data_IF_324833708521
#
_entry.id   IF_324833708521
#
_cell.length_a   1.000
_cell.length_b   1.000
_cell.length_c   1.000
_cell.angle_alpha   90.00
_cell.angle_beta   90.00
_cell.angle_gamma   90.00
#
_symmetry.space_group_name_H-M   'P 1'
#
loop_
_entity.id
_entity.type
_entity.pdbx_description
1 polymer ?
#
# COMPACT_ATOMS: atom_id res chain seq x y z
N UNK A 1 0.93 -34.71 -16.20
CA UNK A 1 0.00 -34.71 -15.07
C UNK A 1 -0.62 -33.48 -14.91
N UNK A 2 -1.94 -33.57 -14.43
CA UNK A 2 -3.57 -32.48 -14.14
C UNK A 2 -3.13 -32.34 -12.91
N UNK A 3 -2.40 -31.12 -12.20
CA UNK A 3 -2.33 -30.19 -11.24
C UNK A 3 -3.52 -30.24 -11.22
N UNK A 4 -4.39 -30.50 -9.83
CA UNK A 4 -5.59 -30.05 -9.63
C UNK A 4 -5.55 -28.91 -8.59
N UNK A 5 -5.64 -28.41 -9.41
CA UNK A 5 -6.10 -26.50 -8.37
C UNK A 5 -6.85 -26.82 -7.60
N UNK A 6 -6.21 -26.51 -6.20
CA UNK A 6 -6.27 -26.46 -4.67
C UNK A 6 -7.73 -25.65 -4.79
N UNK A 7 -8.84 -25.88 -4.16
CA UNK A 7 -10.12 -25.45 -4.17
C UNK A 7 -9.84 -24.48 -2.38
N UNK A 8 -8.93 -23.52 -2.16
CA UNK A 8 -9.55 -22.96 -0.78
C UNK A 8 -10.61 -22.16 -0.16
N UNK A 9 -11.14 -22.72 0.39
CA UNK A 9 -12.39 -21.81 1.16
C UNK A 9 -12.22 -21.24 2.27
N UNK A 10 -12.61 -20.20 2.78
CA UNK A 10 -12.54 -19.51 3.87
C UNK A 10 -13.49 -18.31 4.49
N UNK A 11 -14.24 -18.52 5.30
CA UNK A 11 -14.97 -17.48 5.87
C UNK A 11 -14.28 -16.68 7.17
N UNK A 12 -15.19 -15.76 7.06
CA UNK A 12 -14.53 -14.32 8.24
C UNK A 12 -16.14 -13.71 8.85
N UNK A 13 -16.45 -14.31 10.25
CA UNK A 13 -17.59 -13.72 10.85
C UNK A 13 -16.97 -12.80 11.59
N UNK A 14 -17.49 -11.48 11.74
CA UNK A 14 -16.77 -9.93 12.22
C UNK A 14 -18.33 -9.84 13.24
N UNK A 15 -17.89 -9.08 14.25
CA UNK A 15 -19.13 -8.54 15.07
C UNK A 15 -18.75 -6.94 15.41
N UNK A 16 -18.96 -5.84 15.24
CA UNK A 16 -18.62 -4.67 15.22
C UNK A 16 -19.51 -3.84 16.69
N UNK A 17 -19.39 -3.26 17.39
CA UNK A 17 -20.38 -2.08 18.26
C UNK A 17 -19.06 -0.93 17.99
N UNK A 18 -20.21 0.13 17.90
CA UNK A 18 -19.93 1.37 17.57
C UNK A 18 -19.95 2.09 18.27
N UNK A 19 -19.82 3.01 19.30
CA UNK A 19 -19.71 4.01 20.29
C UNK A 19 -19.12 5.42 20.41
N UNK A 20 -20.18 5.97 19.62
CA UNK A 20 -19.73 7.65 19.34
C UNK A 20 -20.55 8.47 19.82
N UNK A 21 -19.84 10.20 20.29
CA UNK A 21 -20.27 10.90 21.31
C UNK A 21 -20.34 12.38 20.26
N UNK A 22 -21.01 12.89 19.90
CA UNK A 22 -21.28 14.17 19.46
C UNK A 22 -21.18 15.36 20.16
N UNK A 23 -20.85 16.69 19.78
CA UNK A 23 -20.53 17.33 18.61
C UNK A 23 -19.93 17.97 19.05
N UNK A 24 -18.58 18.46 19.04
CA UNK A 24 -17.24 19.41 18.96
C UNK A 24 -15.87 18.62 19.38
N UNK A 25 -16.01 17.79 20.10
CA UNK A 25 -14.69 16.63 20.36
C UNK A 25 -15.41 15.85 20.30
N UNK A 26 -15.28 14.96 19.07
CA UNK A 26 -15.58 13.68 18.63
C UNK A 26 -15.07 12.29 19.40
N UNK A 27 -15.46 11.68 20.63
CA UNK A 27 -14.62 9.89 20.47
C UNK A 27 -15.46 9.10 20.51
N UNK A 28 -14.54 8.49 19.89
CA UNK A 28 -15.19 7.22 18.52
C UNK A 28 -14.15 5.96 19.49
N UNK A 29 -15.87 4.83 20.13
CA UNK A 29 -14.65 3.77 20.95
C UNK A 29 -15.44 2.98 19.90
N UNK A 30 -14.99 1.68 19.27
CA UNK A 30 -15.55 0.40 18.68
C UNK A 30 -14.73 -1.07 19.42
N UNK A 31 -15.70 -2.06 19.01
CA UNK A 31 -14.80 -3.32 19.49
C UNK A 31 -15.32 -3.71 18.04
N UNK A 32 -14.46 -4.84 17.81
CA UNK A 32 -14.49 -5.71 16.66
C UNK A 32 -14.28 -7.12 17.27
N UNK A 33 -14.86 -7.96 16.75
CA UNK A 33 -14.92 -9.63 17.42
C UNK A 33 -14.73 -9.93 15.63
N UNK A 34 -13.69 -10.76 15.49
CA UNK A 34 -13.47 -11.64 14.08
C UNK A 34 -13.06 -13.21 14.56
N UNK A 35 -13.60 -14.06 13.44
CA UNK A 35 -13.63 -15.56 13.75
C UNK A 35 -13.31 -15.73 12.15
N UNK A 36 -11.88 -16.24 11.84
CA UNK A 36 -11.88 -16.90 10.84
C UNK A 36 -11.62 -18.15 10.81
N UNK A 37 -12.11 -18.85 9.46
CA UNK A 37 -11.99 -20.47 9.47
C UNK A 37 -11.26 -20.73 8.09
N UNK A 38 -10.64 -21.20 7.63
CA UNK A 38 -10.27 -21.86 6.40
C UNK A 38 -9.83 -23.24 6.39
N UNK A 39 -10.73 -23.86 4.93
CA UNK A 39 -10.39 -25.12 4.93
C UNK A 39 -8.60 -25.69 5.03
N UNK A 40 -7.96 -24.99 4.57
CA UNK A 40 -6.32 -25.35 4.73
C UNK A 40 -5.57 -23.81 5.19
N UNK A 41 -5.20 -22.89 3.97
CA UNK A 41 -4.61 -21.85 4.51
C UNK A 41 -5.64 -20.51 4.38
N UNK A 42 -5.03 -19.23 4.68
CA UNK A 42 -5.92 -18.09 4.47
C UNK A 42 -6.19 -17.68 3.18
N UNK A 43 -7.46 -17.64 2.27
CA UNK A 43 -7.54 -16.96 1.31
C UNK A 43 -7.07 -15.70 1.18
N UNK A 44 -5.97 -15.03 -0.25
CA UNK A 44 -5.72 -14.23 -0.39
C UNK A 44 -6.35 -13.00 -0.05
N UNK A 45 -7.86 -12.73 -0.56
CA UNK A 45 -8.37 -11.25 0.24
C UNK A 45 -8.94 -11.58 1.55
N UNK A 46 -8.88 -12.60 2.68
CA UNK A 46 -9.15 -12.58 3.91
C UNK A 46 -7.75 -12.39 4.00
N UNK A 47 -6.60 -12.07 4.06
CA UNK A 47 -5.48 -12.44 4.39
C UNK A 47 -4.73 -10.72 4.66
N UNK A 48 -5.09 -10.25 3.04
CA UNK A 48 -4.49 -9.25 2.58
C UNK A 48 -5.26 -7.57 2.52
N UNK A 49 -4.37 -6.90 2.49
CA UNK A 49 -5.36 -5.34 2.95
C UNK A 49 -6.12 -5.54 4.05
N UNK A 50 -5.30 -5.88 5.45
CA UNK A 50 -5.80 -5.97 6.85
C UNK A 50 -4.95 -5.36 7.60
N UNK A 51 -4.04 -4.75 7.42
CA UNK A 51 -2.68 -3.68 8.13
C UNK A 51 -1.91 -5.42 8.89
N UNK A 52 -1.75 -6.24 8.65
CA UNK A 52 -1.53 -7.49 8.82
C UNK A 52 -1.47 -8.29 9.93
N UNK A 53 -3.10 -8.08 10.38
CA UNK A 53 -3.71 -8.45 11.38
C UNK A 53 -3.63 -10.18 11.18
N UNK A 54 -4.20 -10.55 10.13
CA UNK A 54 -4.31 -12.02 9.83
C UNK A 54 -3.05 -12.63 9.80
N UNK A 55 -2.69 -13.97 10.00
CA UNK A 55 -1.99 -15.00 10.05
C UNK A 55 -2.32 -15.77 8.92
N UNK A 56 -2.02 -16.12 7.67
CA UNK A 56 -2.07 -16.96 6.94
C UNK A 56 -1.75 -18.43 7.24
N UNK A 57 -0.34 -18.71 8.14
CA UNK A 57 -0.24 -20.12 8.53
C UNK A 57 -1.50 -20.87 9.43
N UNK A 58 -2.78 -20.00 9.87
CA UNK A 58 -3.42 -20.32 10.73
C UNK A 58 -4.87 -20.61 10.54
N UNK A 59 -5.33 -21.73 9.81
CA UNK A 59 -6.84 -21.57 9.04
C UNK A 59 -7.53 -21.44 10.09
N UNK A 60 -7.68 -21.89 11.53
CA UNK A 60 -8.36 -21.25 12.63
C UNK A 60 -8.06 -20.30 13.59
N UNK A 61 -8.25 -19.08 13.37
CA UNK A 61 -7.96 -18.02 14.56
C UNK A 61 -9.33 -16.68 14.66
N UNK A 62 -9.23 -16.43 15.79
CA UNK A 62 -10.04 -15.39 16.39
C UNK A 62 -9.39 -14.28 16.81
N UNK A 63 -9.86 -12.78 16.54
CA UNK A 63 -9.53 -11.59 17.12
C UNK A 63 -10.25 -10.49 17.86
N UNK A 64 -9.66 -9.89 18.60
CA UNK A 64 -10.66 -8.99 18.90
C UNK A 64 -9.54 -7.69 19.14
N UNK A 65 -10.27 -6.60 18.37
CA UNK A 65 -9.94 -5.53 18.12
C UNK A 65 -10.07 -4.30 19.23
N UNK A 66 -9.81 -3.76 19.50
CA UNK A 66 -10.46 -2.28 20.07
C UNK A 66 -9.74 -0.98 19.65
N UNK A 67 -10.80 -0.45 18.93
CA UNK A 67 -10.15 0.67 18.01
C UNK A 67 -10.98 2.20 19.37
N UNK A 68 -9.75 2.87 19.34
CA UNK A 68 -10.34 4.28 20.34
C UNK A 68 -9.73 5.56 18.84
N UNK A 69 -10.43 6.72 18.68
CA UNK A 69 -10.33 7.87 17.81
C UNK A 69 -11.11 9.22 18.94
N UNK A 70 -10.13 9.59 19.09
CA UNK A 70 -10.70 11.49 19.44
C UNK A 70 -10.31 12.85 18.54
N UNK A 71 -11.47 13.37 18.44
CA UNK A 71 -10.67 15.05 17.96
C UNK A 71 -11.25 15.99 19.02
N UNK A 72 -10.22 16.71 18.89
CA UNK A 72 -10.32 17.91 19.67
C UNK A 72 -9.70 19.23 19.31
N UNK A 73 -10.87 20.35 19.63
CA UNK A 73 -10.28 21.25 18.71
C UNK A 73 -10.95 22.45 19.98
N UNK A 74 -9.73 23.48 19.26
CA UNK A 74 -9.60 24.80 20.05
C UNK A 74 -11.18 25.75 19.60
N UNK A 75 -11.23 26.23 20.66
CA UNK A 75 -12.48 27.04 20.73
C UNK A 75 -12.11 28.16 19.49
N UNK A 76 -11.53 28.62 19.19
CA UNK A 76 -11.35 29.31 17.76
C UNK A 76 -11.13 28.10 16.69
N UNK A 77 -11.17 27.22 16.71
CA UNK A 77 -11.02 26.04 15.11
C UNK A 77 -9.81 26.22 14.50
N UNK A 78 -8.33 26.80 15.48
CA UNK A 78 -7.30 27.39 14.40
C UNK A 78 -6.28 26.20 14.30
N UNK A 79 -6.66 25.00 15.47
CA UNK A 79 -6.03 23.86 15.79
C UNK A 79 -6.90 22.52 15.93
N UNK A 80 -7.00 21.80 15.32
CA UNK A 80 -7.75 20.08 15.28
C UNK A 80 -6.51 19.37 15.44
N UNK A 81 -6.74 18.73 16.85
CA UNK A 81 -5.98 17.65 17.56
C UNK A 81 -6.67 16.08 16.96
N UNK A 82 -6.39 15.50 16.36
CA UNK A 82 -6.75 14.28 16.08
C UNK A 82 -5.75 12.85 16.72
N UNK A 83 -6.05 12.14 17.88
CA UNK A 83 -4.97 10.97 18.07
C UNK A 83 -6.07 9.70 18.15
N UNK A 84 -5.59 8.65 18.37
CA UNK A 84 -5.82 7.13 18.26
C UNK A 84 -5.47 6.24 18.64
N UNK A 85 -5.72 5.17 18.73
CA UNK A 85 -5.02 3.63 18.90
C UNK A 85 -5.92 2.65 18.34
N UNK A 86 -5.77 1.30 17.84
CA UNK A 86 -6.34 0.03 17.92
C UNK A 86 -5.41 -1.11 18.54
N UNK A 87 -5.97 -1.53 19.52
CA UNK A 87 -5.19 -2.88 19.82
C UNK A 87 -5.53 -3.96 19.78
N UNK A 88 -4.91 -4.90 19.24
CA UNK A 88 -5.35 -6.24 18.72
C UNK A 88 -5.21 -7.13 19.82
N UNK A 89 -5.99 -8.21 20.13
CA UNK A 89 -5.42 -9.68 20.52
C UNK A 89 -5.72 -10.36 19.59
N UNK A 90 -4.82 -11.65 19.23
CA UNK A 90 -5.39 -12.55 18.27
C UNK A 90 -5.32 -13.94 19.09
N UNK A 91 -6.03 -14.96 19.56
CA UNK A 91 -6.74 -16.04 19.74
C UNK A 91 -6.06 -17.34 19.11
N UNK A 92 -5.51 -18.45 19.16
CA UNK A 92 -5.04 -19.32 18.34
C UNK A 92 -3.77 -20.15 18.89
N UNK A 93 -3.49 -20.97 17.87
CA UNK A 93 -1.83 -21.69 18.33
C UNK A 93 -1.11 -21.41 18.96
N UNK A 94 -0.95 -19.80 18.47
CA UNK A 94 -0.25 -19.06 18.93
C UNK A 94 -0.91 -17.81 19.42
N UNK A 95 -1.05 -17.17 21.03
CA UNK A 95 -1.81 -16.38 21.08
C UNK A 95 -1.39 -14.76 21.55
N UNK A 96 -0.84 -14.02 20.60
CA UNK A 96 -0.49 -12.73 20.35
C UNK A 96 -1.52 -11.25 20.41
N UNK A 97 -0.72 -10.59 21.67
CA UNK A 97 -1.39 -8.89 22.09
C UNK A 97 -0.32 -7.99 21.25
N UNK A 98 -0.82 -6.96 19.92
CA UNK A 98 -0.57 -6.25 19.58
C UNK A 98 -1.37 -4.68 19.43
N UNK A 99 -0.04 -3.96 19.12
CA UNK A 99 -0.80 -2.26 18.90
C UNK A 99 -0.87 -2.32 17.31
N UNK A 100 -1.73 -2.32 16.65
CA UNK A 100 -2.02 -2.10 15.01
C UNK A 100 -1.35 -1.02 14.76
N UNK A 101 -2.09 0.05 15.47
CA UNK A 101 -2.11 1.79 14.76
C UNK A 101 -1.91 2.51 16.89
N UNK A 102 -1.64 3.70 16.24
CA UNK A 102 -1.19 4.39 17.47
C UNK A 102 -0.19 5.45 16.99
N UNK A 103 -1.41 6.79 17.07
CA UNK A 103 -0.91 8.07 16.33
C UNK A 103 -1.68 9.24 17.26
N UNK A 104 -1.00 10.63 17.18
CA UNK A 104 -1.26 11.66 16.99
C UNK A 104 -1.28 12.59 15.62
N UNK A 105 -2.03 13.55 15.82
CA UNK A 105 -2.37 14.42 14.20
C UNK A 105 -2.47 15.62 15.13
N UNK A 106 -2.35 16.44 14.46
CA UNK A 106 -2.11 18.02 15.08
C UNK A 106 -2.12 19.60 13.59
N UNK A 107 -3.48 19.46 13.42
CA UNK A 107 -3.35 20.30 11.76
C UNK A 107 -3.87 21.82 12.39
N UNK A 108 -3.64 22.62 11.19
CA UNK A 108 -3.41 24.20 11.29
C UNK A 108 -3.95 24.49 9.67
N UNK A 109 -5.32 24.67 9.43
CA UNK A 109 -5.48 25.13 8.34
C UNK A 109 -5.32 23.49 7.62
N UNK A 110 -4.61 23.80 6.02
CA UNK A 110 -4.24 23.02 5.29
C UNK A 110 -3.04 22.29 5.84
N UNK A 111 -2.47 22.59 6.79
CA UNK A 111 -1.12 21.86 7.12
C UNK A 111 -1.59 20.78 8.38
N UNK A 112 -0.54 19.96 8.83
CA UNK A 112 -0.65 19.13 9.56
C UNK A 112 0.97 18.58 10.10
N UNK A 113 1.24 17.66 11.24
CA UNK A 113 2.07 16.93 11.49
C UNK A 113 1.46 15.75 12.34
N UNK A 114 1.94 14.87 11.69
CA UNK A 114 1.26 13.53 12.72
C UNK A 114 2.43 12.77 13.00
N UNK A 115 2.65 12.32 14.42
CA UNK A 115 3.38 11.23 14.80
C UNK A 115 2.49 9.69 15.25
N UNK A 116 3.55 8.59 15.19
CA UNK A 116 3.23 7.33 15.17
C UNK A 116 3.08 6.81 14.30
N UNK A 117 1.79 5.44 14.53
CA UNK A 117 1.94 4.57 13.17
C UNK A 117 0.38 4.17 13.25
N UNK A 118 0.16 4.78 11.87
CA UNK A 118 -1.49 5.48 11.27
C UNK A 118 -1.49 4.48 9.96
N UNK A 119 -2.42 3.55 9.80
CA UNK A 119 -3.22 2.79 8.56
C UNK A 119 -3.32 4.07 7.39
N UNK A 120 -3.31 3.96 6.24
CA UNK A 120 -4.51 4.88 5.42
C UNK A 120 -5.61 4.70 5.38
N UNK A 121 -6.29 5.79 4.89
CA UNK A 121 -7.92 5.71 4.83
C UNK A 121 -8.57 4.38 3.91
N UNK A 122 -9.71 3.90 4.21
CA UNK A 122 -10.10 2.79 3.26
C UNK A 122 -10.96 3.56 1.98
N UNK A 123 -10.03 2.98 0.94
CA UNK A 123 -10.44 4.20 -0.48
C UNK A 123 -11.81 3.27 -1.25
N UNK A 124 -12.57 3.96 -1.97
CA UNK A 124 -13.66 3.24 -2.87
C UNK A 124 -14.48 2.01 -2.00
N UNK A 125 -14.58 2.13 -0.83
CA UNK A 125 -15.30 1.01 0.43
C UNK A 125 -14.06 -0.18 0.37
N UNK A 126 -13.49 -0.20 0.44
CA UNK A 126 -11.94 -1.21 0.03
C UNK A 126 -12.21 -1.97 -1.26
N UNK A 127 -12.89 -1.56 -2.36
CA UNK A 127 -13.04 -2.05 -3.83
C UNK A 127 -11.31 -2.60 -4.47
N UNK A 128 -10.99 -1.37 -3.97
CA UNK A 128 -9.26 -1.64 -5.07
C UNK A 128 -8.52 -2.69 -4.01
N UNK A 129 -7.83 -3.14 -4.85
CA UNK A 129 -6.71 -4.25 -4.39
C UNK A 129 -5.36 -3.71 -4.03
N UNK A 130 -5.23 -2.18 -4.29
CA UNK A 130 -4.10 -1.91 -3.46
C UNK A 130 -4.39 -0.51 -2.78
N UNK A 131 -5.79 0.08 -2.47
CA UNK A 131 -6.18 1.08 -1.71
C UNK A 131 -6.36 2.16 -2.87
N UNK A 132 -5.74 2.08 -4.00
CA UNK A 132 -6.08 3.57 -4.68
C UNK A 132 -4.44 3.94 -4.70
N UNK A 133 -3.45 3.34 -4.04
CA UNK A 133 -2.26 3.26 -4.39
C UNK A 133 -1.40 2.15 -4.41
N UNK A 134 -0.15 1.88 -5.27
CA UNK A 134 0.37 0.99 -5.59
C UNK A 134 1.19 0.82 -4.55
N UNK A 135 2.04 1.78 -4.07
CA UNK A 135 3.43 2.25 -3.58
C UNK A 135 2.53 1.75 -1.58
N UNK A 136 2.05 2.55 -1.32
CA UNK A 136 0.87 2.30 -0.09
C UNK A 136 -0.28 2.11 0.08
N UNK A 137 -0.27 0.89 0.67
CA UNK A 137 -1.47 0.00 0.94
C UNK A 137 -1.68 -0.10 2.42
N UNK A 138 -3.25 -0.93 2.58
CA UNK A 138 -3.04 -1.31 4.07
C UNK A 138 -3.16 -2.85 3.81
N UNK A 139 -2.39 -3.20 3.00
CA UNK A 139 -1.64 -4.47 3.20
C UNK A 139 -0.76 -4.52 4.96
N UNK A 140 0.45 -3.82 4.20
CA UNK A 140 1.38 -4.51 5.80
C UNK A 140 1.10 -3.67 7.01
N UNK A 141 1.60 -3.65 8.54
CA UNK A 141 1.18 -2.95 9.35
C UNK A 141 2.14 -1.75 8.98
N UNK A 142 1.33 -0.78 9.67
CA UNK A 142 1.66 0.82 9.54
C UNK A 142 2.99 0.76 10.19
N UNK A 143 4.12 1.25 10.38
CA UNK A 143 5.67 1.53 10.98
C UNK A 143 5.11 3.06 11.32
N UNK A 144 5.83 3.22 12.59
CA UNK A 144 5.57 4.57 13.10
C UNK A 144 6.30 5.44 12.37
N UNK A 145 5.99 6.92 12.57
CA UNK A 145 6.90 7.43 11.46
C UNK A 145 6.33 8.88 11.48
N UNK A 146 7.01 9.88 11.51
CA UNK A 146 6.88 11.81 11.98
C UNK A 146 6.48 12.29 10.13
N UNK A 147 5.45 12.47 10.48
CA UNK A 147 5.16 13.30 8.85
C UNK A 147 4.55 14.79 8.98
N UNK A 148 5.30 15.15 7.97
CA UNK A 148 4.57 16.66 7.94
C UNK A 148 3.99 16.51 6.32
N UNK A 149 2.54 17.10 6.08
CA UNK A 149 1.74 17.09 5.45
C UNK A 149 0.95 18.26 5.10
N UNK A 150 0.64 18.48 3.89
CA UNK A 150 -1.20 19.41 3.43
C UNK A 150 -1.41 18.68 2.59
N UNK A 151 -2.94 19.35 2.71
CA UNK A 151 -4.08 19.07 2.20
C UNK A 151 -4.93 19.98 2.05
N UNK A 152 -5.41 20.01 0.46
CA UNK A 152 -6.00 21.00 -0.17
C UNK A 152 -5.07 22.14 -0.21
N UNK A 153 -3.84 22.42 -0.40
CA UNK A 153 -3.36 23.88 0.09
C UNK A 153 -3.43 23.96 -1.26
N UNK A 154 -3.82 25.98 -1.14
CA UNK A 154 -4.21 26.66 -2.12
C UNK A 154 -2.66 27.94 -2.20
N UNK A 155 -2.04 27.76 -2.99
CA UNK A 155 -0.55 28.58 -3.04
C UNK A 155 -1.28 29.65 -4.07
N UNK A 156 -2.21 29.59 -4.68
CA UNK A 156 -2.71 30.86 -5.41
C UNK A 156 -4.23 31.52 -5.14
N UNK A 157 -4.02 32.33 -4.81
CA UNK A 157 -5.86 32.74 -4.70
C UNK A 157 -6.29 33.78 -5.61
N UNK A 158 -5.65 34.32 -6.57
CA UNK A 158 -5.93 34.79 -7.69
C UNK A 158 -5.59 33.86 -9.28
N UNK A 159 -6.36 35.12 -10.02
CA UNK A 159 -6.54 34.51 -11.67
C UNK A 159 -6.52 32.73 -11.93
N UNK A 160 -6.56 32.45 -13.14
CA UNK A 160 -6.78 31.02 -12.99
C UNK A 160 -6.24 30.15 -12.32
N UNK A 161 -4.94 30.37 -11.53
CA UNK A 161 -4.37 29.16 -10.73
C UNK A 161 -5.00 29.55 -9.37
N UNK A 162 -5.71 30.30 -9.50
CA UNK A 162 -6.63 30.07 -7.98
C UNK A 162 -7.25 28.78 -7.69
N UNK A 163 -7.42 27.44 -9.09
CA UNK A 163 -7.81 26.30 -9.51
C UNK A 163 -6.64 24.80 -8.85
N UNK A 164 -5.50 25.61 -8.70
CA UNK A 164 -4.84 24.21 -8.46
C UNK A 164 -4.94 24.65 -7.03
N UNK A 165 -4.74 23.27 -6.79
CA UNK A 165 -4.81 22.91 -5.15
C UNK A 165 -3.85 22.12 -4.94
N UNK A 166 -2.53 21.87 -4.22
CA UNK A 166 -1.70 20.79 -3.67
C UNK A 166 -2.08 20.01 -2.18
N UNK A 167 -1.26 18.74 -2.58
CA UNK A 167 -1.35 17.59 -0.97
C UNK A 167 0.07 17.61 -1.20
N UNK A 168 0.53 17.37 -0.11
CA UNK A 168 1.81 16.77 0.36
C UNK A 168 2.19 16.07 1.29
N UNK A 169 2.84 15.38 1.48
CA UNK A 169 3.68 14.40 2.37
C UNK A 169 5.37 14.08 2.15
N UNK A 170 5.64 15.06 3.61
CA UNK A 170 7.06 14.25 3.84
C UNK A 170 7.02 13.34 5.23
N UNK A 171 7.65 12.22 4.76
CA UNK A 171 7.79 11.48 6.47
C UNK A 171 9.28 10.50 6.21
N UNK A 172 9.16 10.30 7.61
CA UNK A 172 10.53 9.53 8.54
C UNK A 172 9.69 8.47 8.81
N UNK A 173 10.09 7.03 8.22
CA UNK A 173 9.27 5.82 9.23
C UNK A 173 10.53 5.25 9.73
N UNK A 174 10.23 4.74 10.86
CA UNK A 174 11.15 3.35 11.75
C UNK A 174 10.71 2.08 11.46
N UNK A 175 11.07 1.19 10.78
CA UNK A 175 11.48 0.25 10.37
C UNK A 175 11.60 -0.76 11.81
N UNK A 176 10.35 -1.30 12.46
CA UNK A 176 10.41 -1.95 13.76
C UNK A 176 10.42 -3.47 13.46
N UNK A 177 10.43 -3.90 12.22
CA UNK A 177 10.25 -5.39 12.58
C UNK A 177 11.91 -6.28 12.02
N UNK A 178 12.18 -7.63 11.89
CA UNK A 178 13.44 -8.23 11.70
C UNK A 178 13.50 -8.05 10.23
N UNK A 179 14.54 -7.74 9.65
CA UNK A 179 15.03 -7.85 8.33
C UNK A 179 16.35 -7.59 8.10
N UNK A 180 16.93 -7.82 7.04
CA UNK A 180 17.90 -8.05 6.39
C UNK A 180 19.10 -6.79 7.02
N UNK A 181 18.76 -5.67 6.65
CA UNK A 181 19.61 -4.48 7.03
C UNK A 181 18.36 -4.22 8.18
N UNK A 182 19.35 -4.21 9.43
CA UNK A 182 18.74 -3.95 10.61
C UNK A 182 19.03 -2.18 10.76
N UNK A 183 17.80 -2.00 11.43
CA UNK A 183 18.03 -0.73 12.15
C UNK A 183 17.71 0.82 10.69
N UNK A 184 17.59 -0.05 9.79
CA UNK A 184 17.24 0.21 8.45
C UNK A 184 16.46 1.93 8.45
N UNK A 185 16.33 2.83 8.02
CA UNK A 185 15.25 3.83 7.42
C UNK A 185 14.50 3.91 6.48
N UNK A 186 12.77 4.57 6.46
CA UNK A 186 12.50 5.04 5.35
C UNK A 186 11.60 5.92 5.13
N UNK A 187 12.38 7.02 3.95
CA UNK A 187 11.75 7.95 4.26
C UNK A 187 10.84 8.04 2.84
N UNK A 188 9.59 8.98 3.23
CA UNK A 188 8.43 8.86 1.73
C UNK A 188 8.49 10.59 1.57
N UNK A 189 8.33 10.70 0.54
CA UNK A 189 8.19 12.18 -0.03
C UNK A 189 7.03 12.03 -1.20
N UNK A 190 5.60 12.94 -0.78
CA UNK A 190 4.57 12.61 -2.37
C UNK A 190 4.19 14.17 -2.36
N UNK A 191 4.06 14.48 -3.74
CA UNK A 191 3.22 15.59 -3.63
C UNK A 191 2.31 15.80 -4.84
N UNK A 192 0.79 15.99 -4.55
CA UNK A 192 0.49 15.77 -5.93
C UNK A 192 -0.64 17.30 -6.23
N UNK A 193 -0.80 17.38 -7.69
CA UNK A 193 -1.16 18.76 -8.03
C UNK A 193 -2.38 18.62 -8.74
N UNK A 194 -3.81 18.83 -7.87
CA UNK A 194 -5.37 19.08 -8.47
C UNK A 194 -5.32 20.53 -9.74
N UNK A 195 -5.36 20.22 -10.73
CA UNK A 195 -6.48 21.15 -11.52
C UNK A 195 -7.73 21.14 -11.73
N UNK A 196 -8.23 21.73 -11.14
CA UNK A 196 -10.10 22.27 -11.28
C UNK A 196 -10.10 23.04 -12.84
N UNK A 197 -10.21 21.30 -14.01
CA UNK A 197 -10.67 22.24 -15.17
C UNK A 197 -12.34 22.71 -15.17
N UNK A 198 -13.26 22.18 -14.69
CA UNK A 198 -14.20 22.84 -14.81
C UNK A 198 -14.90 22.78 -13.40
N UNK A 199 -16.55 22.50 -12.72
CA UNK A 199 -16.85 22.38 -11.84
C UNK A 199 -17.20 20.97 -11.89
N UNK A 200 -17.17 20.01 -12.43
CA UNK A 200 -16.93 18.94 -12.57
C UNK A 200 -15.82 17.55 -13.18
N UNK A 201 -15.20 18.75 -13.08
CA UNK A 201 -13.49 17.78 -13.75
C UNK A 201 -12.32 18.54 -13.01
N UNK A 202 -11.56 17.52 -12.45
CA UNK A 202 -10.24 17.91 -11.62
C UNK A 202 -8.82 16.71 -12.57
N UNK A 203 -8.40 17.51 -13.24
CA UNK A 203 -7.03 16.77 -13.68
C UNK A 203 -6.00 16.53 -12.50
N UNK A 204 -5.58 15.58 -12.26
CA UNK A 204 -4.41 15.37 -11.63
C UNK A 204 -3.10 14.79 -11.75
N UNK A 205 -2.19 15.09 -11.22
CA UNK A 205 -0.67 14.77 -11.59
C UNK A 205 0.22 14.59 -9.80
N UNK A 206 1.17 14.15 -9.97
CA UNK A 206 2.09 13.94 -8.79
C UNK A 206 3.31 12.97 -9.14
N UNK A 207 3.72 12.92 -7.67
CA UNK A 207 5.13 11.84 -7.43
C UNK A 207 5.03 11.63 -6.51
N UNK A 208 5.36 10.44 -6.51
CA UNK A 208 5.49 9.73 -4.86
C UNK A 208 7.14 9.11 -4.77
N UNK A 209 8.16 9.14 -3.84
CA UNK A 209 9.11 8.59 -3.88
C UNK A 209 9.51 7.90 -2.55
N UNK A 210 9.66 6.93 -2.41
CA UNK A 210 10.51 6.44 -1.59
C UNK A 210 11.97 5.54 -1.38
N UNK A 211 12.47 6.38 0.19
CA UNK A 211 13.93 5.45 0.02
C UNK A 211 14.22 4.62 1.11
N UNK A 212 14.68 4.22 1.20
CA UNK A 212 15.48 3.16 2.19
C UNK A 212 17.16 3.77 2.52
N UNK A 213 17.48 3.95 3.47
CA UNK A 213 18.62 4.60 4.08
C UNK A 213 18.97 4.11 4.86
N UNK A 214 20.52 4.04 5.19
CA UNK A 214 21.15 3.91 6.76
C UNK A 214 20.85 2.82 7.42
N UNK A 215 21.43 1.82 8.55
CA UNK A 215 20.94 0.72 9.08
C UNK A 215 22.38 -0.13 8.95
N UNK A 216 22.66 -1.51 9.37
CA UNK A 216 23.66 -2.37 9.81
C UNK A 216 23.06 -3.32 8.92
N UNK A 217 24.11 -3.62 7.96
CA UNK A 217 23.87 -4.56 6.96
C UNK A 217 24.82 -6.25 7.58
N UNK A 218 24.11 -7.45 7.51
CA UNK A 218 24.80 -8.27 8.24
C UNK A 218 26.18 -8.78 7.14
N UNK A 219 26.09 -8.15 5.99
CA UNK A 219 27.32 -8.55 5.53
C UNK A 219 28.19 -7.88 5.53
N UNK A 220 30.00 -8.74 5.64
CA UNK A 220 30.90 -8.36 6.18
C UNK A 220 31.76 -6.99 5.00
N UNK A 221 31.32 -7.23 3.99
CA UNK A 221 31.58 -6.32 3.07
C UNK A 221 31.00 -4.79 2.66
N UNK A 222 30.12 -4.96 3.50
CA UNK A 222 29.06 -3.42 3.50
C UNK A 222 29.15 -3.19 4.71
N UNK A 223 28.73 -3.49 5.82
CA UNK A 223 28.64 -3.61 7.22
C UNK A 223 27.90 -2.20 7.71
N UNK A 224 28.02 -1.06 8.50
CA UNK A 224 26.99 -0.08 8.49
C UNK A 224 27.61 1.19 7.61
N UNK A 225 26.04 1.02 7.00
CA UNK A 225 25.48 1.69 5.82
C UNK A 225 25.57 3.74 6.21
N UNK A 226 26.19 4.66 5.41
CA UNK A 226 26.12 5.96 5.35
C UNK A 226 24.59 6.19 6.35
N UNK A 227 25.06 7.42 7.24
CA UNK A 227 23.45 7.78 8.03
C UNK A 227 22.98 8.97 8.09
N UNK A 228 22.55 10.12 8.48
CA UNK A 228 21.58 11.16 8.67
C UNK A 228 23.08 12.35 7.76
N UNK A 229 24.53 11.74 7.56
CA UNK A 229 25.75 12.54 6.82
C UNK A 229 25.22 12.80 5.10
N UNK A 230 24.85 11.54 4.91
CA UNK A 230 24.26 11.45 3.18
C UNK A 230 23.09 11.88 3.26
N UNK A 231 22.15 11.59 4.27
CA UNK A 231 20.51 12.24 4.27
C UNK A 231 20.10 13.05 3.11
N UNK A 232 20.42 14.11 2.85
CA UNK A 232 19.90 14.90 1.47
C UNK A 232 20.58 13.94 0.01
N UNK A 233 21.43 13.42 0.08
CA UNK A 233 21.59 12.49 -0.89
C UNK A 233 20.49 11.59 -1.75
N UNK A 234 20.46 10.55 -0.04
CA UNK A 234 19.03 9.68 -0.37
C UNK A 234 17.95 9.67 -1.09
N UNK A 235 17.13 11.34 -0.49
CA UNK A 235 16.10 12.38 -0.21
C UNK A 235 16.10 12.75 -1.70
N UNK A 236 17.23 13.27 -2.23
CA UNK A 236 17.60 14.39 -3.48
C UNK A 236 17.69 13.03 -4.91
N UNK A 237 17.78 11.58 -4.71
CA UNK A 237 18.46 10.76 -5.32
C UNK A 237 19.70 10.92 -6.33
N UNK A 238 20.66 11.38 -5.33
CA UNK A 238 22.04 11.56 -5.96
C UNK A 238 22.73 10.59 -5.32
N UNK A 239 23.84 9.63 -6.30
CA UNK A 239 24.96 9.02 -6.18
C UNK A 239 25.56 9.14 -4.46
N UNK A 240 25.97 7.77 -4.39
CA UNK A 240 26.40 7.67 -2.41
C UNK A 240 27.62 8.82 -2.85
N UNK A 241 28.52 8.64 -1.47
CA UNK A 241 30.01 9.26 -1.24
C UNK A 241 30.39 8.11 -1.02
N UNK A 242 31.83 8.39 -0.58
CA UNK A 242 32.74 7.48 -0.57
C UNK A 242 32.71 6.43 0.35
N UNK A 243 31.72 6.55 1.49
CA UNK A 243 31.67 5.57 2.74
C UNK A 243 30.53 4.61 1.78
N UNK A 244 29.66 4.98 1.14
CA UNK A 244 28.69 4.30 0.48
C UNK A 244 29.20 3.26 -0.48
N UNK A 245 28.11 1.81 -0.34
CA UNK A 245 28.54 0.82 -1.52
C UNK A 245 28.75 1.49 -2.27
N UNK A 246 29.87 0.45 -3.32
CA UNK A 246 30.33 0.77 -4.26
C UNK A 246 28.95 0.66 -5.57
N UNK A 247 27.99 -0.03 -5.23
CA UNK A 247 26.90 -0.01 -6.08
C UNK A 247 26.19 1.46 -6.05
N UNK A 248 25.81 2.33 -4.97
CA UNK A 248 25.54 3.12 -4.48
C UNK A 248 26.40 4.93 -4.96
N UNK A 249 28.14 4.39 -4.60
CA UNK A 249 28.62 5.51 -5.42
C UNK A 249 28.16 5.61 -7.20
N UNK A 250 28.75 4.36 -7.37
CA UNK A 250 27.89 4.56 -9.09
C UNK A 250 26.96 4.86 -9.74
N UNK A 251 26.03 4.37 -8.79
CA UNK A 251 24.83 4.63 -9.04
C UNK A 251 23.71 5.66 -8.01
N UNK A 252 22.75 5.64 -7.54
CA UNK A 252 21.33 6.46 -6.33
C UNK A 252 21.96 5.69 -5.50
N UNK A 253 22.08 6.57 -4.41
CA UNK A 253 22.55 6.34 -3.02
C UNK A 253 21.09 5.91 -2.26
N UNK A 254 21.41 4.36 -1.62
CA UNK A 254 20.05 3.61 -1.23
C UNK A 254 18.93 3.10 -1.91
N UNK A 255 18.00 2.15 -1.62
CA UNK A 255 16.74 1.86 -2.65
C UNK A 255 16.25 2.91 -3.05
N UNK A 256 16.22 3.58 -4.20
CA UNK A 256 14.90 4.15 -4.78
C UNK A 256 13.81 3.57 -5.28
N UNK A 257 12.59 3.85 -4.90
CA UNK A 257 11.48 3.54 -5.25
C UNK A 257 10.47 4.53 -5.57
N UNK A 258 9.71 4.45 -6.07
CA UNK A 258 8.34 5.42 -6.72
C UNK A 258 7.68 5.47 -8.11
N UNK A 259 6.99 6.29 -7.54
CA UNK A 259 5.67 6.84 -9.19
C UNK A 259 5.30 8.09 -9.63
N UNK A 260 4.79 8.07 -10.63
CA UNK A 260 4.63 9.40 -11.46
C UNK A 260 2.99 9.04 -11.36
N UNK A 261 2.41 9.89 -10.72
CA UNK A 261 0.74 9.50 -10.91
C UNK A 261 -0.29 10.68 -11.85
N UNK A 262 -0.66 10.03 -12.14
CA UNK A 262 -2.11 10.87 -13.30
C UNK A 262 -3.41 10.38 -12.97
N UNK A 263 -4.02 11.55 -12.99
CA UNK A 263 -5.93 10.79 -13.43
C UNK A 263 -6.45 12.13 -13.49
N UNK A 264 -7.78 11.71 -13.68
CA UNK A 264 -9.06 12.45 -13.91
C UNK A 264 -10.30 11.90 -12.76
N UNK A 265 -10.43 13.18 -12.33
CA UNK A 265 -11.87 13.50 -11.17
C UNK A 265 -13.01 13.68 -11.92
N UNK A 266 -13.89 13.24 -11.96
CA UNK A 266 -14.95 13.77 -12.34
C UNK A 266 -16.30 13.59 -11.26
N UNK A 267 -16.92 15.02 -11.08
CA UNK A 267 -17.95 14.57 -9.73
C UNK A 267 -19.09 15.57 -10.28
N UNK A 268 -20.18 14.89 -10.48
CA UNK A 268 -21.26 15.56 -10.61
C UNK A 268 -21.68 15.66 -9.40
N UNK A 269 -23.26 15.93 -9.44
CA UNK A 269 -24.34 15.84 -7.98
C UNK A 269 -24.92 14.05 -8.01
N UNK A 270 -24.10 13.41 -8.48
CA UNK A 270 -25.57 12.28 -8.83
C UNK A 270 -24.23 10.96 -8.84
N UNK A 271 -22.96 11.40 -9.21
CA UNK A 271 -21.79 10.27 -9.49
C UNK A 271 -21.03 10.68 -9.76
N UNK A 272 -19.54 10.28 -8.94
CA UNK A 272 -18.36 10.46 -9.17
C UNK A 272 -17.78 9.13 -9.88
N UNK A 273 -16.62 9.16 -11.05
CA UNK A 273 -15.86 8.81 -11.81
C UNK A 273 -14.17 9.04 -11.68
N UNK A 274 -13.68 7.95 -11.48
CA UNK A 274 -12.23 8.76 -11.84
C UNK A 274 -11.42 7.52 -12.50
N UNK A 275 -9.97 8.23 -13.25
CA UNK A 275 -9.87 7.71 -14.05
C UNK A 275 -8.11 7.86 -13.21
N UNK A 276 -7.30 6.77 -13.22
CA UNK A 276 -5.76 6.86 -12.57
C UNK A 276 -4.90 6.10 -13.03
N UNK A 277 -3.77 6.52 -13.40
CA UNK A 277 -2.40 5.85 -13.81
C UNK A 277 -1.87 6.05 -12.56
N UNK A 278 -1.03 5.27 -12.40
CA UNK A 278 0.57 4.87 -11.43
C UNK A 278 1.71 4.35 -12.21
N UNK A 279 2.69 5.55 -12.88
CA UNK A 279 3.90 4.94 -13.60
C UNK A 279 5.19 4.05 -12.76
N UNK A 280 5.61 3.11 -12.44
CA UNK A 280 6.44 3.19 -11.93
C UNK A 280 8.27 2.98 -12.20
N UNK A 281 8.91 3.40 -11.04
CA UNK A 281 9.97 3.81 -11.22
C UNK A 281 11.01 3.67 -9.98
N UNK A 282 12.38 2.77 -10.03
CA UNK A 282 13.20 2.27 -9.59
C UNK A 282 15.04 3.92 -9.29
N UNK A 283 14.92 4.11 -11.13
CA UNK A 283 15.82 4.17 -11.31
C UNK A 283 15.88 6.01 -12.43
N UNK A 284 16.48 6.64 -12.89
CA UNK A 284 16.80 7.09 -14.00
C UNK A 284 15.67 6.52 -15.78
N UNK A 285 16.31 5.15 -15.72
CA UNK A 285 15.21 4.82 -16.56
C UNK A 285 13.97 5.02 -16.48
N UNK A 286 12.91 4.46 -15.54
CA UNK A 286 11.83 4.15 -15.01
C UNK A 286 11.62 5.55 -14.90
N UNK A 287 11.78 6.76 -14.66
CA UNK A 287 11.82 7.90 -14.42
C UNK A 287 11.38 8.34 -15.40
N UNK A 288 12.42 8.40 -16.57
CA UNK A 288 12.47 8.64 -18.15
C UNK A 288 11.05 8.15 -18.99
N UNK A 289 10.65 7.17 -17.93
CA UNK A 289 9.42 6.50 -18.99
C UNK A 289 9.76 5.42 -19.99
N UNK A 290 10.69 4.64 -19.51
CA UNK A 290 11.89 3.33 -20.75
C UNK A 290 10.88 2.00 -20.58
N UNK A 291 10.15 2.46 -19.48
CA UNK A 291 9.44 1.19 -18.71
C UNK A 291 7.76 1.59 -19.00
N UNK A 292 7.42 2.03 -20.19
CA UNK A 292 6.08 2.88 -20.37
C UNK A 292 5.16 1.91 -20.55
N UNK A 293 5.43 0.69 -20.82
CA UNK A 293 4.48 -0.34 -20.56
C UNK A 293 4.09 -1.00 -18.90
N UNK A 294 5.17 -0.80 -18.34
CA UNK A 294 4.72 -0.71 -16.58
C UNK A 294 3.83 0.46 -16.08
N UNK A 295 2.88 -0.16 -15.06
CA UNK A 295 2.34 0.66 -13.74
C UNK A 295 0.71 -0.05 -13.76
N UNK A 296 0.22 0.82 -13.22
CA UNK A 296 -1.21 0.47 -12.51
C UNK A 296 -2.48 1.63 -13.36
N UNK A 297 -3.17 1.01 -14.00
CA UNK A 297 -4.42 1.59 -14.43
C UNK A 297 -5.56 1.21 -13.34
N UNK A 298 -6.71 2.32 -13.37
CA UNK A 298 -7.61 1.77 -12.59
C UNK A 298 -8.44 2.79 -13.19
N UNK A 299 -10.23 2.81 -13.03
CA UNK A 299 -11.57 3.08 -13.32
C UNK A 299 -12.46 2.69 -12.24
N UNK A 300 -12.20 3.46 -11.32
CA UNK A 300 -13.47 4.07 -10.24
C UNK A 300 -14.72 4.54 -10.90
N UNK A 301 -15.97 3.75 -10.68
CA UNK A 301 -17.30 4.45 -10.65
C UNK A 301 -18.35 4.53 -9.00
N UNK A 302 -19.08 5.77 -8.62
CA UNK A 302 -19.60 5.73 -7.80
C UNK A 302 -20.93 6.79 -8.16
N UNK A 303 -21.92 6.21 -7.59
CA UNK A 303 -23.36 6.87 -7.27
C UNK A 303 -23.33 7.55 -5.66
N UNK A 304 -23.29 8.81 -5.75
CA UNK A 304 -23.22 9.83 -4.27
C UNK A 304 -24.75 9.82 -4.11
N UNK A 305 -25.97 9.63 -4.46
CA UNK A 305 -27.21 9.74 -3.37
C UNK A 305 -28.16 9.25 -3.25
N UNK A 306 -27.34 7.97 -3.79
CA UNK A 306 -28.71 6.41 -3.26
C UNK A 306 -27.84 5.23 -3.29
N UNK A 307 -28.52 4.34 -2.68
CA UNK A 307 -28.25 3.41 -2.02
C UNK A 307 -28.82 1.84 -3.07
N UNK A 308 -28.38 2.19 -4.13
CA UNK A 308 -29.07 1.20 -5.21
C UNK A 308 -28.51 -0.23 -4.82
N UNK A 309 -28.45 -1.39 -5.66
CA UNK A 309 -28.17 -2.25 -5.75
C UNK A 309 -26.74 -2.28 -6.28
N UNK A 310 -26.38 -2.21 -7.41
CA UNK A 310 -25.09 -1.46 -7.11
C UNK A 310 -24.42 -0.09 -7.19
N UNK A 311 -23.81 0.08 -6.42
CA UNK A 311 -23.53 1.70 -5.98
C UNK A 311 -22.21 2.00 -6.59
N UNK A 312 -21.46 1.29 -6.47
CA UNK A 312 -19.72 1.33 -6.83
C UNK A 312 -18.82 0.38 -7.49
N UNK A 313 -18.36 0.64 -8.33
CA UNK A 313 -17.55 -0.44 -9.31
C UNK A 313 -16.09 -0.05 -9.80
N UNK A 314 -15.12 -0.65 -9.25
CA UNK A 314 -13.92 -0.39 -9.94
C UNK A 314 -13.22 -1.44 -10.51
N UNK A 315 -12.09 -1.41 -11.56
CA UNK A 315 -11.51 -2.16 -12.09
C UNK A 315 -10.42 -1.71 -12.63
N UNK A 316 -9.39 -2.72 -12.15
CA UNK A 316 -8.13 -2.10 -11.77
C UNK A 316 -7.14 -3.08 -13.07
N UNK A 317 -5.88 -2.94 -13.67
CA UNK A 317 -5.11 -3.64 -14.34
C UNK A 317 -3.74 -2.90 -13.85
N UNK A 318 -2.73 -4.02 -13.74
CA UNK A 318 -1.34 -3.50 -13.53
C UNK A 318 -0.55 -4.60 -14.45
N UNK A 319 0.61 -3.76 -14.73
CA UNK A 319 1.50 -4.51 -15.57
C UNK A 319 2.44 -4.17 -14.95
N UNK A 320 3.87 -4.90 -14.47
CA UNK A 320 5.14 -4.95 -14.34
C UNK A 320 5.89 -6.09 -14.59
N UNK A 321 6.27 -6.21 -16.08
CA UNK A 321 6.64 -7.08 -17.02
C UNK A 321 7.69 -6.46 -18.00
N UNK A 322 7.59 -5.39 -18.01
CA UNK A 322 8.81 -4.84 -18.97
C UNK A 322 9.58 -4.40 -18.08
N UNK A 323 9.87 -4.11 -16.71
CA UNK A 323 11.13 -3.58 -16.13
C UNK A 323 12.40 -3.33 -17.16
N UNK A 324 12.08 -2.17 -17.78
CA UNK A 324 13.20 -0.96 -18.49
C UNK A 324 13.93 -1.93 -19.59
N UNK A 325 13.01 -3.16 -19.75
CA UNK A 325 13.45 -3.97 -20.97
C UNK A 325 14.67 -4.92 -20.82
N UNK A 326 15.42 -5.07 -21.63
CA UNK A 326 16.70 -5.96 -21.79
C UNK A 326 17.49 -5.25 -21.93
N UNK A 327 18.51 -5.94 -21.17
CA UNK A 327 20.07 -4.89 -21.23
C UNK A 327 20.35 -3.48 -22.79
N UNK A 328 20.43 -2.21 -22.24
CA UNK A 328 20.58 -1.75 -22.96
C UNK A 328 21.35 -0.42 -23.01
N UNK A 329 22.01 0.40 -23.42
CA UNK A 329 22.47 1.55 -23.92
C UNK A 329 24.26 0.99 -22.64
N UNK A 330 24.51 0.10 -23.25
CA UNK A 330 25.96 -0.15 -22.00
C UNK A 330 26.97 0.68 -22.73
N UNK A 331 27.83 1.03 -21.37
CA UNK A 331 29.00 1.52 -20.82
C UNK A 331 30.39 0.66 -20.42
N UNK A 332 31.61 0.84 -20.78
CA UNK A 332 32.15 0.04 -19.86
C UNK A 332 31.81 0.55 -18.40
N UNK A 333 31.94 -0.18 -17.54
CA UNK A 333 32.51 -0.31 -15.97
C UNK A 333 33.57 0.23 -15.85
N UNK A 334 33.26 1.28 -14.93
CA UNK A 334 34.62 2.05 -14.61
C UNK A 334 35.26 1.29 -13.38
N UNK A 335 34.78 0.71 -12.36
CA UNK A 335 35.62 -0.07 -11.27
C UNK A 335 35.83 -1.44 -12.07
N UNK A 336 35.09 -2.18 -13.22
CA UNK A 336 35.94 -2.90 -14.08
C UNK A 336 35.64 -2.89 -15.48
N UNK A 337 36.56 -2.52 -16.24
CA UNK A 337 37.02 -1.65 -17.17
C UNK A 337 36.80 -2.96 -18.15
N UNK A 338 36.93 -4.73 -17.93
CA UNK A 338 36.57 -5.58 -19.09
C UNK A 338 34.98 -5.82 -19.15
N UNK A 339 33.97 -5.51 -18.10
CA UNK A 339 32.86 -5.66 -18.15
C UNK A 339 31.78 -4.28 -18.54
N UNK A 340 30.65 -4.44 -18.92
CA UNK A 340 29.59 -3.31 -19.25
C UNK A 340 28.83 -3.65 -18.32
N UNK A 341 28.45 -1.74 -18.09
CA UNK A 341 27.13 -1.91 -17.14
C UNK A 341 26.04 -1.43 -17.99
N UNK A 342 24.60 -1.30 -18.02
CA UNK A 342 23.74 -1.09 -18.93
C UNK A 342 22.38 -1.27 -18.18
N UNK A 343 21.66 0.14 -18.59
CA UNK A 343 20.37 -0.10 -18.21
C UNK A 343 19.23 -1.05 -18.77
N UNK A 344 18.34 -1.43 -18.06
CA UNK A 344 17.21 -2.10 -18.19
C UNK A 344 17.41 -3.62 -16.99
N UNK A 345 16.59 -4.42 -17.31
CA UNK A 345 16.78 -5.42 -16.32
C UNK A 345 16.20 -5.07 -14.71
N UNK A 346 15.53 -3.85 -14.62
CA UNK A 346 15.05 -3.56 -13.38
C UNK A 346 14.11 -5.35 -12.62
N UNK A 347 14.50 -4.50 -11.29
CA UNK A 347 14.13 -6.02 -10.86
C UNK A 347 13.43 -5.22 -8.88
N UNK A 348 11.73 -4.57 -9.59
CA UNK A 348 10.93 -4.05 -8.84
C UNK A 348 11.05 -4.68 -7.38
N UNK A 349 11.08 -3.84 -6.55
CA UNK A 349 11.08 -3.88 -4.75
C UNK A 349 12.17 -5.05 -4.46
N UNK A 350 12.79 -5.51 -4.97
CA UNK A 350 14.45 -6.28 -4.73
C UNK A 350 15.83 -5.37 -4.46
N UNK A 351 16.52 -5.49 -3.86
CA UNK A 351 17.83 -4.78 -3.86
C UNK A 351 18.99 -5.33 -3.65
N UNK A 352 20.11 -4.96 -4.29
CA UNK A 352 21.45 -5.81 -3.52
C UNK A 352 21.90 -5.38 -2.12
N UNK A 353 20.98 -4.67 -1.65
CA UNK A 353 21.52 -4.37 -0.34
C UNK A 353 20.77 -4.15 0.69
N UNK A 354 19.47 -3.64 0.30
CA UNK A 354 18.38 -3.91 1.23
C UNK A 354 17.82 -5.18 1.36
N UNK A 355 18.03 -6.71 1.16
CA UNK A 355 17.60 -7.56 0.31
C UNK A 355 16.35 -8.43 1.13
N UNK A 356 15.88 -7.67 1.99
CA UNK A 356 14.29 -7.76 2.66
C UNK A 356 13.41 -7.20 1.62
N UNK A 357 13.54 -5.83 0.91
CA UNK A 357 12.49 -5.67 -0.25
C UNK A 357 11.47 -4.48 0.30
N UNK A 358 10.83 -4.03 -0.19
CA UNK A 358 10.05 -2.96 -0.15
C UNK A 358 8.57 -3.86 0.92
N UNK A 359 9.20 -4.14 2.36
CA UNK A 359 8.03 -4.72 2.90
C UNK A 359 7.85 -4.12 4.84
N UNK A 360 7.21 -4.58 5.13
CA UNK A 360 7.10 -3.94 6.92
C UNK A 360 6.66 -5.46 7.33
N UNK A 361 7.01 -6.45 7.99
CA UNK A 361 6.44 -7.22 8.97
C UNK A 361 6.21 -8.55 8.10
N UNK A 362 7.48 -8.48 7.08
CA UNK A 362 6.99 -9.54 6.43
C UNK A 362 6.14 -9.37 5.29
N UNK A 363 5.27 -8.46 5.53
CA UNK A 363 4.20 -8.05 4.11
C UNK A 363 4.69 -6.66 3.25
N UNK A 364 4.46 -7.06 1.76
CA UNK A 364 4.43 -5.90 1.16
C UNK A 364 3.92 -4.38 1.57
N UNK A 365 4.06 -3.35 1.40
CA UNK A 365 3.69 -2.06 1.71
C UNK A 365 2.87 -1.37 0.97
N UNK A 366 3.30 -2.01 -0.39
CA UNK A 366 2.30 -1.43 -1.41
C UNK A 366 1.31 -2.54 -1.81
N UNK A 367 1.68 -2.85 -3.06
CA UNK A 367 -0.02 -3.58 -3.60
C UNK A 367 0.26 -5.35 -3.26
N UNK A 368 -0.40 -5.86 -2.79
CA UNK A 368 -0.38 -7.19 -2.27
C UNK A 368 0.21 -8.27 -3.03
N UNK A 369 -0.21 -8.06 -4.34
CA UNK A 369 0.25 -9.31 -5.59
C UNK A 369 1.56 -9.36 -5.30
N UNK A 370 3.03 -8.63 -4.53
CA UNK A 370 4.01 -8.59 -4.25
C UNK A 370 4.00 -9.47 -2.73
N UNK A 371 4.27 -11.15 -3.03
CA UNK A 371 4.17 -11.77 -2.31
C UNK A 371 5.97 -12.04 -1.50
N UNK A 372 6.39 -11.64 -0.72
CA UNK A 372 7.72 -11.70 -0.26
C UNK A 372 7.97 -13.36 0.36
N UNK A 373 9.10 -13.88 -0.33
CA UNK A 373 9.62 -15.29 -0.16
C UNK A 373 10.34 -15.01 1.36
N UNK A 374 10.06 -15.63 2.34
CA UNK A 374 10.06 -15.46 3.66
C UNK A 374 11.16 -16.86 4.21
N UNK A 375 12.71 -16.51 4.44
CA UNK A 375 13.19 -17.28 4.82
C UNK A 375 14.03 -16.82 6.67
N UNK A 376 13.72 -18.09 7.39
CA UNK A 376 14.18 -17.89 8.94
C UNK A 376 13.46 -17.06 9.14
N UNK A 377 12.27 -16.71 9.07
CA UNK A 377 11.29 -15.79 9.66
C UNK A 377 11.66 -14.02 9.01
N UNK A 378 12.47 -13.79 8.01
CA UNK A 378 12.82 -12.15 7.26
C UNK A 378 12.70 -12.86 6.07
N UNK A 379 11.91 -11.85 5.32
CA UNK A 379 11.76 -11.55 3.61
C UNK A 379 13.07 -11.38 3.24
N UNK A 380 13.07 -12.18 1.83
CA UNK A 380 14.80 -11.75 1.37
C UNK A 380 14.06 -11.23 0.02
N UNK A 381 12.92 -10.70 -0.06
CA UNK A 381 12.58 -9.91 -1.07
C UNK A 381 11.53 -10.99 -1.75
N UNK A 382 11.44 -10.40 -3.51
CA UNK A 382 10.12 -11.24 -3.92
C UNK A 382 10.81 -12.37 -4.79
N UNK A 383 9.94 -13.50 -5.13
CA UNK A 383 9.93 -14.60 -6.26
C UNK A 383 10.35 -13.84 -7.74
N UNK A 384 8.98 -13.41 -7.49
CA UNK A 384 7.87 -12.41 -8.63
C UNK A 384 8.07 -11.36 -8.51
N UNK A 385 8.95 -10.25 -9.51
CA UNK A 385 8.50 -8.93 -9.79
C UNK A 385 7.75 -9.21 -10.93
N UNK A 386 7.85 -9.81 -12.27
CA UNK A 386 7.31 -9.22 -12.93
C UNK A 386 5.91 -10.08 -12.97
N UNK A 387 4.55 -9.40 -13.23
CA UNK A 387 3.44 -9.22 -12.63
C UNK A 387 2.08 -9.08 -14.13
N UNK A 388 1.33 -9.70 -14.44
CA UNK A 388 -0.03 -9.30 -14.52
C UNK A 388 -1.13 -9.28 -13.93
N UNK A 389 -1.88 -8.28 -13.44
CA UNK A 389 -2.81 -8.55 -13.08
C UNK A 389 -4.34 -7.54 -13.10
N UNK A 390 -5.30 -8.28 -13.02
CA UNK A 390 -6.48 -7.45 -13.49
C UNK A 390 -7.44 -7.83 -11.85
N UNK A 391 -8.28 -6.16 -11.78
CA UNK A 391 -9.13 -7.01 -10.54
C UNK A 391 -10.22 -5.76 -10.87
N UNK A 392 -11.64 -6.97 -10.47
CA UNK A 392 -12.89 -5.90 -10.62
C UNK A 392 -13.57 -6.07 -9.52
N UNK A 393 -14.12 -5.17 -8.92
CA UNK A 393 -14.86 -5.36 -7.94
C UNK A 393 -16.06 -4.67 -7.92
N UNK A 394 -17.17 -4.54 -7.03
CA UNK A 394 -18.27 -4.18 -6.99
C UNK A 394 -19.04 -4.19 -5.51
N UNK A 395 -19.68 -3.05 -5.23
CA UNK A 395 -20.66 -2.84 -4.18
C UNK A 395 -21.70 -2.42 -4.20
N UNK A 396 -22.43 -2.16 -2.78
CA UNK A 396 -23.84 -1.98 -3.14
C UNK A 396 -25.25 -2.25 -1.86
N UNK A 397 -25.74 -1.68 -2.17
CA UNK A 397 -27.53 -2.40 -0.83
C UNK A 397 -28.19 -3.66 -1.02
N UNK A 398 -28.50 -4.40 -0.33
CA UNK A 398 -29.89 -5.12 -0.80
C UNK A 398 -31.20 -4.56 -0.59
N UNK A 399 -30.95 -3.66 0.82
CA UNK A 399 -31.37 -2.58 2.22
C UNK A 399 -30.41 -1.58 2.32
N UNK A 400 -31.59 -0.69 2.93
CA UNK A 400 -30.53 0.31 3.65
C UNK A 400 -29.90 -0.27 4.82
N UNK A 401 -30.19 -1.59 5.45
CA UNK A 401 -29.23 -2.04 6.17
C UNK A 401 -28.48 -3.49 5.81
N UNK A 402 -28.57 -4.13 4.71
CA UNK A 402 -27.16 -4.92 3.98
C UNK A 402 -27.42 -4.20 2.77
N UNK A 403 -25.68 -4.14 2.83
CA UNK A 403 -24.69 -3.89 2.46
C UNK A 403 -23.75 -5.34 2.32
N UNK A 404 -23.64 -5.35 0.54
CA UNK A 404 -22.80 -6.25 -0.05
C UNK A 404 -21.77 -5.76 -0.85
N UNK A 405 -20.51 -6.62 -1.16
CA UNK A 405 -19.47 -6.01 -1.96
C UNK A 405 -19.05 -7.52 -2.46
N UNK A 406 -18.63 -7.32 -3.74
CA UNK A 406 -18.23 -8.83 -4.39
C UNK A 406 -16.35 -7.86 -5.16
N UNK A 407 -15.81 -9.11 -4.75
CA UNK A 407 -14.17 -8.57 -5.39
C UNK A 407 -13.39 -10.14 -6.24
N UNK A 408 -13.20 -9.57 -7.47
CA UNK A 408 -12.31 -11.00 -7.81
C UNK A 408 -11.05 -10.17 -8.96
N UNK A 409 -10.33 -11.00 -8.52
CA UNK A 409 -8.67 -10.69 -9.05
C UNK A 409 -8.26 -12.32 -10.00
N UNK A 410 -7.36 -11.71 -10.69
CA UNK A 410 -6.95 -12.70 -11.76
C UNK A 410 -5.14 -12.23 -12.07
N UNK A 411 -4.20 -13.00 -11.90
CA UNK A 411 -3.01 -12.58 -11.79
C UNK A 411 -2.03 -13.73 -12.17
N UNK A 412 -1.01 -13.04 -13.22
CA UNK A 412 0.01 -13.97 -13.54
C UNK A 412 1.16 -13.54 -13.05
N UNK A 413 2.20 -14.36 -12.79
CA UNK A 413 3.71 -14.34 -12.24
C UNK A 413 4.19 -14.79 -12.96
N UNK A 414 5.57 -14.18 -13.36
CA UNK A 414 6.51 -14.52 -14.20
C UNK A 414 8.02 -14.76 -13.68
N UNK A 415 7.96 -14.52 -12.49
CA UNK A 415 9.17 -14.99 -11.96
C UNK A 415 9.88 -13.37 -11.93
N UNK A 416 11.05 -12.94 -12.46
CA UNK A 416 11.77 -11.89 -11.84
C UNK A 416 12.73 -11.98 -13.50
N UNK A 417 13.51 -10.96 -13.80
CA UNK A 417 13.74 -10.60 -15.13
C UNK A 417 14.98 -11.71 -15.60
N UNK A 418 16.30 -12.10 -14.11
CA UNK A 418 17.03 -12.52 -13.91
C UNK A 418 17.04 -14.20 -14.09
N UNK A 419 15.79 -14.07 -13.52
CA UNK A 419 15.18 -15.48 -12.84
C UNK A 419 13.86 -15.85 -12.99
N UNK A 420 13.30 -15.69 -14.81
CA UNK A 420 11.97 -16.04 -15.07
C UNK A 420 11.42 -17.93 -14.64
N UNK A 421 9.91 -17.68 -14.28
CA UNK A 421 9.60 -18.85 -14.30
C UNK A 421 9.52 -20.04 -15.49
N UNK A 422 10.00 -21.14 -16.13
CA UNK A 422 9.69 -21.79 -17.05
C UNK A 422 8.34 -21.83 -17.81
N UNK A 423 7.18 -21.39 -16.79
CA UNK A 423 6.20 -21.28 -17.19
C UNK A 423 5.06 -20.49 -15.97
N UNK A 424 4.37 -19.36 -16.92
CA UNK A 424 3.82 -18.41 -15.63
C UNK A 424 3.24 -19.23 -14.73
N UNK A 425 2.82 -18.89 -13.28
CA UNK A 425 1.76 -19.19 -12.33
C UNK A 425 0.86 -18.38 -12.29
N UNK A 426 -0.33 -18.35 -12.04
CA UNK A 426 -1.90 -18.21 -12.12
C UNK A 426 -1.96 -17.84 -10.45
N UNK A 427 -2.67 -17.15 -10.43
CA UNK A 427 -3.64 -17.07 -8.72
C UNK A 427 -5.23 -16.87 -9.49
N UNK A 428 -6.24 -17.36 -9.54
CA UNK A 428 -7.65 -16.45 -9.33
C UNK A 428 -7.97 -16.39 -7.86
N UNK A 429 -8.32 -14.98 -7.39
CA UNK A 429 -8.68 -14.81 -6.17
C UNK A 429 -10.32 -14.06 -6.20
N UNK A 430 -11.02 -14.57 -5.28
CA UNK A 430 -12.29 -13.85 -5.21
C UNK A 430 -13.00 -13.62 -3.48
N UNK A 431 -13.59 -12.70 -3.42
CA UNK A 431 -13.72 -12.54 -2.01
C UNK A 431 -15.51 -11.99 -2.32
N UNK A 432 -16.85 -12.70 -1.27
CA UNK A 432 -18.05 -11.58 -1.38
C UNK A 432 -17.97 -11.57 0.16
N UNK A 433 -18.59 -10.02 0.54
CA UNK A 433 -19.01 -9.64 2.02
C UNK A 433 -20.42 -9.38 1.44
N UNK A 434 -21.05 -9.73 3.02
CA UNK A 434 -22.71 -9.16 3.45
C UNK A 434 -22.35 -8.60 4.79
N UNK A 435 -22.79 -7.50 5.19
CA UNK A 435 -22.97 -6.74 6.45
C UNK A 435 -24.17 -6.74 6.73
N UNK A 436 -24.86 -6.56 7.92
CA UNK A 436 -25.95 -6.48 8.10
C UNK A 436 -25.88 -5.42 9.28
N UNK A 437 -26.09 -4.46 9.58
CA UNK A 437 -26.45 -3.23 10.54
C UNK A 437 -27.73 -2.78 11.25
N UNK A 438 -28.12 -3.35 12.17
CA UNK A 438 -28.76 -3.80 13.34
C UNK A 438 -30.06 -1.55 13.54
N UNK A 439 -30.91 -2.34 13.94
CA UNK A 439 -31.89 -0.72 13.59
C UNK A 439 -31.69 0.14 14.65
N UNK A 440 -31.64 -0.53 16.25
CA UNK A 440 -31.67 0.33 17.37
C UNK A 440 -30.66 0.41 17.86
N UNK A 441 -29.26 -0.40 17.42
CA UNK A 441 -27.73 -0.88 18.33
C UNK A 441 -27.09 -0.35 17.58
N UNK A 442 -25.89 0.37 17.73
CA UNK A 442 -24.70 0.25 16.68
C UNK A 442 -23.60 -0.83 16.72
N UNK A 443 -24.30 -1.87 16.72
CA UNK A 443 -23.77 -3.31 16.23
C UNK A 443 -23.96 -3.29 14.55
N UNK A 444 -23.32 -4.27 13.74
CA UNK A 444 -23.08 -4.72 12.56
C UNK A 444 -22.88 -6.23 12.47
N UNK A 445 -22.78 -7.12 11.81
CA UNK A 445 -22.31 -8.00 11.62
C UNK A 445 -21.97 -8.36 10.25
N UNK A 446 -20.61 -8.73 10.13
CA UNK A 446 -20.43 -9.17 8.74
C UNK A 446 -19.57 -10.37 8.39
N UNK A 447 -19.97 -11.11 7.43
CA UNK A 447 -19.90 -12.34 6.60
C UNK A 447 -18.71 -12.06 5.51
N UNK A 448 -17.77 -12.33 5.28
CA UNK A 448 -16.73 -12.45 4.44
C UNK A 448 -16.84 -14.34 3.74
N UNK A 449 -16.67 -14.49 2.64
CA UNK A 449 -16.21 -15.84 1.87
C UNK A 449 -15.70 -15.32 1.19
N UNK A 450 -14.50 -16.08 0.77
CA UNK A 450 -13.12 -16.03 -0.27
C UNK A 450 -12.73 -17.22 -0.41
N UNK A 451 -12.14 -17.41 -1.25
CA UNK A 451 -11.12 -18.55 -2.44
C UNK A 451 -10.83 -18.27 -3.34
N UNK A 452 -9.53 -18.93 -3.03
CA UNK A 452 -8.35 -19.33 -4.34
C UNK A 452 -8.27 -20.07 -4.93
N UNK A 453 -7.80 -20.21 -6.20
CA UNK A 453 -7.64 -20.99 -7.51
C UNK A 453 -5.96 -20.95 -7.83
N UNK A 454 -5.24 -21.78 -8.29
CA UNK A 454 -4.04 -21.41 -9.21
C UNK A 454 -2.51 -21.82 -8.62
N UNK A 455 -1.71 -22.01 -9.06
CA UNK A 455 -0.59 -22.62 -8.99
C UNK A 455 0.95 -21.58 -8.54
N UNK A 456 0.02 -20.08 -7.80
CA UNK A 456 1.14 -19.07 -6.99
C UNK A 456 1.09 -19.69 -5.46
N UNK A 457 0.34 -19.66 -5.46
CA UNK A 457 0.26 -19.52 -3.88
C UNK A 457 0.58 -21.02 -3.14
N UNK A 458 0.88 -22.16 -3.76
CA UNK A 458 1.38 -23.25 -3.69
C UNK A 458 2.41 -23.42 -3.01
N UNK A 459 1.85 -23.24 -1.38
CA UNK A 459 3.47 -23.21 -0.65
C UNK A 459 3.67 -24.37 0.49
#
# INVERSE_FOLDING_TARGET
MKQSAALVLAGVLSISAVYAREPADSSKVSIELHTIAATDQVPFWLENNRLGQVNDDLPFQQMMMLNWEETVSDPGKRFVIDYGAVLGTRLGRVSSLFAEQYWGRISKGDFYLLAGAKGEPVWENGLSHTNGDFFLSNNARPNPRIELGAEGFRPFRRNWFRRLSVDGRYAEYLLLDDRFVNHANLHHKKVMFHFQLSKAVTFYTGLDHWVFWGGISPSSQIGRLPGFKYYLRYVLGKSGGEESPETDQDNIAGNQLGQNLFGLDVRTQQYRVKFYYQHLFEDGSGFLFHNMQDGFWGVSFRLLKARPLIQGLVVEFMNTTNQSGPYHQYAPDPAKPDSLIGEGRDNYFNHGVYHSGFVSYNRMIGSPYFVPEIKRGISTGFQSTRIRGLNGAVDGYLSDRIYWSAKAAYSRYYGQYEAPYPRFKELFSAETTIQVSMRHQPVSWRLKLATDLGDYLDR
#
